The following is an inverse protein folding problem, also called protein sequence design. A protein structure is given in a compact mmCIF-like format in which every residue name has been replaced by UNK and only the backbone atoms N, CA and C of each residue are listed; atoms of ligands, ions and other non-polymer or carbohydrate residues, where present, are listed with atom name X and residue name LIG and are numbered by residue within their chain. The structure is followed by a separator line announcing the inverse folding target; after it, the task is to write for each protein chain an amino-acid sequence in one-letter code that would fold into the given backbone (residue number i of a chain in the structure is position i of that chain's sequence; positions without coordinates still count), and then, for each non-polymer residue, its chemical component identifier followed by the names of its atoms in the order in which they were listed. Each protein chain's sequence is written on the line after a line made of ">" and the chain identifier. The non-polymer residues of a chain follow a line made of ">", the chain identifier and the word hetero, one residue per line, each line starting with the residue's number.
data_IF_580006616051
#
_entry.id   IF_580006616051
#
_cell.length_a   1.000
_cell.length_b   1.000
_cell.length_c   1.000
_cell.angle_alpha   90.00
_cell.angle_beta   90.00
_cell.angle_gamma   90.00
#
_symmetry.space_group_name_H-M   'P 1'
#
loop_
_entity.id
_entity.type
_entity.pdbx_description
1 polymer ?
#
# COMPACT_ATOMS: atom_id res chain seq x y z
N UNK A 1 -9.02 -32.28 2.78
CA UNK A 1 -9.48 -33.33 3.37
C UNK A 1 -8.98 -34.68 4.11
N UNK A 2 -9.93 -34.57 5.30
CA UNK A 2 -9.78 -36.10 6.39
C UNK A 2 -9.80 -35.36 7.53
N UNK A 3 -10.95 -36.41 7.88
CA UNK A 3 -12.05 -35.63 9.37
C UNK A 3 -12.30 -37.00 10.16
N UNK A 4 -11.55 -36.91 10.92
CA UNK A 4 -11.63 -38.54 11.64
C UNK A 4 -12.59 -37.93 13.37
N UNK A 5 -13.41 -38.13 13.64
CA UNK A 5 -14.37 -39.26 13.94
C UNK A 5 -14.17 -39.40 15.39
N UNK A 6 -14.86 -39.20 15.89
CA UNK A 6 -15.17 -39.02 17.42
C UNK A 6 -16.18 -40.21 17.92
N UNK A 7 -15.46 -40.84 18.79
CA UNK A 7 -16.12 -42.49 19.21
C UNK A 7 -16.29 -41.80 21.17
N UNK A 8 -17.44 -42.27 21.62
CA UNK A 8 -17.80 -42.80 22.65
C UNK A 8 -18.84 -43.15 22.88
N UNK A 9 -19.29 -44.69 23.45
CA UNK A 9 -18.94 -44.87 24.80
C UNK A 9 -18.87 -46.01 25.40
N UNK A 10 -18.56 -45.88 26.62
CA UNK A 10 -18.89 -47.28 27.22
C UNK A 10 -19.07 -47.14 28.44
N UNK A 11 -20.50 -47.18 29.02
CA UNK A 11 -21.08 -46.70 30.04
C UNK A 11 -21.66 -48.47 30.89
N UNK A 12 -20.05 -49.09 31.56
CA UNK A 12 -20.59 -50.32 32.29
C UNK A 12 -21.49 -50.43 33.28
N UNK A 13 -22.76 -51.47 33.20
CA UNK A 13 -23.41 -51.50 33.63
C UNK A 13 -23.43 -52.92 33.63
N UNK A 14 -22.33 -53.31 34.94
CA UNK A 14 -22.84 -54.88 35.37
C UNK A 14 -22.71 -54.44 36.74
N UNK A 15 -23.14 -55.06 37.76
CA UNK A 15 -23.87 -56.56 38.36
C UNK A 15 -24.69 -56.64 39.72
N UNK A 16 -26.00 -56.83 39.68
CA UNK A 16 -26.80 -58.03 39.85
C UNK A 16 -26.11 -59.01 40.74
N UNK A 17 -26.03 -58.95 41.84
CA UNK A 17 -25.98 -59.85 43.46
C UNK A 17 -26.83 -60.61 43.32
N UNK A 18 -27.59 -61.47 43.14
CA UNK A 18 -28.39 -62.03 43.76
C UNK A 18 -28.83 -62.60 45.09
N UNK A 19 -29.67 -62.67 45.67
CA UNK A 19 -30.48 -63.79 46.97
C UNK A 19 -29.19 -64.46 47.55
N UNK A 20 -29.67 -64.47 49.02
CA UNK A 20 -30.01 -65.40 49.98
C UNK A 20 -30.51 -65.30 50.94
N UNK A 21 -31.89 -65.93 50.96
CA UNK A 21 -33.20 -65.94 51.77
C UNK A 21 -32.41 -67.54 52.96
N UNK A 22 -32.42 -66.81 54.23
CA UNK A 22 -32.47 -67.52 55.30
C UNK A 22 -33.94 -67.10 56.70
N UNK A 23 -35.06 -67.66 56.32
CA UNK A 23 -35.83 -67.83 57.40
C UNK A 23 -35.16 -68.26 58.35
N UNK A 24 -35.47 -67.28 59.89
CA UNK A 24 -35.34 -67.66 61.52
C UNK A 24 -36.81 -67.01 61.97
N UNK A 25 -37.75 -67.39 61.90
CA UNK A 25 -38.39 -67.50 63.23
C UNK A 25 -37.64 -67.64 64.53
N UNK A 26 -37.60 -66.81 65.05
CA UNK A 26 -38.38 -67.06 66.72
C UNK A 26 -37.76 -65.71 67.49
N UNK A 27 -38.77 -65.64 68.35
CA UNK A 27 -39.06 -64.94 69.57
C UNK A 27 -39.15 -63.37 69.61
N UNK A 28 -39.89 -62.55 69.65
CA UNK A 28 -40.85 -61.48 69.95
C UNK A 28 -40.03 -61.20 71.64
N UNK A 29 -38.81 -60.41 71.74
CA UNK A 29 -39.04 -59.35 73.23
C UNK A 29 -38.95 -58.06 72.10
N UNK A 30 -39.83 -57.54 72.41
CA UNK A 30 -40.35 -55.77 72.04
C UNK A 30 -39.18 -55.11 73.16
N UNK A 31 -38.07 -54.02 72.28
CA UNK A 31 -37.41 -53.38 72.95
C UNK A 31 -38.42 -51.57 73.28
N UNK A 32 -38.52 -51.19 74.48
CA UNK A 32 -39.27 -49.72 74.69
C UNK A 32 -39.21 -48.50 73.26
N UNK A 33 -40.26 -48.50 72.63
CA UNK A 33 -40.04 -47.63 71.56
C UNK A 33 -39.88 -46.12 71.83
N UNK A 34 -40.09 -46.02 73.01
CA UNK A 34 -40.23 -44.54 73.21
C UNK A 34 -38.92 -43.56 73.30
N UNK A 35 -37.88 -44.60 73.34
CA UNK A 35 -36.85 -43.54 73.00
C UNK A 35 -36.14 -43.63 71.30
N UNK A 36 -36.65 -44.64 70.46
CA UNK A 36 -36.72 -44.48 69.07
C UNK A 36 -37.04 -43.02 68.25
N UNK A 37 -38.42 -43.27 68.55
CA UNK A 37 -39.32 -41.93 68.35
C UNK A 37 -38.17 -40.69 68.07
N UNK A 38 -37.28 -40.09 69.72
CA UNK A 38 -37.04 -39.52 69.99
C UNK A 38 -35.71 -39.07 68.76
N UNK A 39 -34.71 -40.38 68.60
CA UNK A 39 -34.00 -39.89 68.11
C UNK A 39 -33.91 -39.38 66.60
N UNK A 40 -35.34 -40.34 66.09
CA UNK A 40 -35.62 -40.57 64.61
C UNK A 40 -36.39 -38.52 64.47
N UNK A 41 -37.05 -38.16 65.55
CA UNK A 41 -37.43 -36.95 65.35
C UNK A 41 -36.63 -36.10 65.23
N UNK A 42 -35.08 -36.18 66.78
CA UNK A 42 -34.05 -35.04 66.07
C UNK A 42 -33.51 -35.13 64.62
N UNK A 43 -32.90 -36.47 64.05
CA UNK A 43 -32.37 -36.71 63.09
C UNK A 43 -33.02 -36.29 61.89
N UNK A 44 -34.58 -35.88 61.39
CA UNK A 44 -35.23 -35.39 61.09
C UNK A 44 -35.20 -34.05 61.27
N UNK A 45 -35.12 -33.19 61.90
CA UNK A 45 -35.40 -31.72 62.62
C UNK A 45 -33.60 -31.62 62.03
N UNK A 46 -32.08 -32.07 62.19
CA UNK A 46 -31.31 -32.00 61.49
C UNK A 46 -30.64 -32.15 60.15
N UNK A 47 -31.81 -33.18 60.00
CA UNK A 47 -31.72 -33.27 57.86
C UNK A 47 -32.74 -32.35 57.57
N UNK A 48 -33.74 -31.61 58.30
CA UNK A 48 -34.10 -30.58 57.22
C UNK A 48 -33.43 -29.01 57.66
N UNK A 49 -32.22 -29.08 58.56
CA UNK A 49 -32.02 -27.78 58.86
C UNK A 49 -30.73 -28.07 57.77
N UNK A 50 -30.15 -29.71 57.24
CA UNK A 50 -29.29 -28.89 57.19
C UNK A 50 -29.31 -29.53 55.19
N UNK A 51 -30.48 -29.85 54.89
CA UNK A 51 -30.48 -30.48 53.54
C UNK A 51 -31.28 -28.63 52.82
N UNK A 52 -31.83 -27.94 53.47
CA UNK A 52 -32.35 -26.57 52.64
C UNK A 52 -31.01 -25.89 52.06
N UNK A 53 -30.11 -25.72 53.09
CA UNK A 53 -29.31 -24.55 52.49
C UNK A 53 -28.36 -25.81 51.64
N UNK A 54 -28.06 -26.79 51.80
CA UNK A 54 -27.36 -27.70 50.94
C UNK A 54 -28.08 -27.71 49.21
N UNK A 55 -29.29 -27.85 49.54
CA UNK A 55 -30.18 -27.45 48.08
C UNK A 55 -30.50 -26.62 47.71
N UNK A 56 -30.06 -25.25 47.90
CA UNK A 56 -30.23 -23.76 47.18
C UNK A 56 -28.53 -23.40 47.03
N UNK A 57 -27.56 -24.28 47.77
CA UNK A 57 -25.63 -23.96 47.33
C UNK A 57 -26.39 -24.71 45.94
N UNK A 58 -26.95 -25.93 45.91
CA UNK A 58 -26.78 -27.08 44.35
C UNK A 58 -27.37 -26.10 43.80
N UNK A 59 -28.91 -25.58 43.50
CA UNK A 59 -29.31 -25.06 42.94
C UNK A 59 -28.61 -23.39 42.21
N UNK A 60 -27.47 -22.88 43.33
CA UNK A 60 -27.17 -21.81 42.82
C UNK A 60 -25.65 -21.96 42.28
N UNK A 61 -24.77 -23.43 42.22
CA UNK A 61 -23.92 -23.51 41.30
C UNK A 61 -24.35 -24.44 40.11
N UNK A 62 -25.77 -24.76 40.05
CA UNK A 62 -26.32 -25.09 38.63
C UNK A 62 -26.54 -23.49 38.08
N UNK A 63 -26.86 -22.54 38.61
CA UNK A 63 -26.86 -21.45 37.65
C UNK A 63 -25.53 -20.94 37.25
N UNK A 64 -24.41 -20.75 38.04
CA UNK A 64 -23.61 -20.70 37.76
C UNK A 64 -22.68 -21.27 36.86
N UNK A 65 -23.07 -22.60 36.72
CA UNK A 65 -22.52 -23.33 35.77
C UNK A 65 -23.11 -23.18 34.16
N UNK A 66 -24.42 -22.32 34.14
CA UNK A 66 -25.22 -22.36 32.99
C UNK A 66 -24.42 -21.12 32.66
N UNK A 67 -24.57 -20.08 33.66
CA UNK A 67 -23.82 -18.61 33.10
C UNK A 67 -22.13 -18.87 32.86
N UNK A 68 -21.46 -19.30 33.39
CA UNK A 68 -20.52 -19.75 32.51
C UNK A 68 -20.18 -20.49 31.34
N UNK A 69 -21.26 -21.80 31.08
CA UNK A 69 -21.07 -21.98 29.74
C UNK A 69 -21.43 -21.41 28.61
N UNK A 70 -22.60 -20.25 29.20
CA UNK A 70 -22.96 -19.54 27.87
C UNK A 70 -21.87 -18.35 27.62
N UNK A 71 -21.30 -17.43 28.79
CA UNK A 71 -20.09 -16.84 29.10
C UNK A 71 -18.98 -17.51 28.61
N UNK A 72 -18.74 -19.25 28.38
CA UNK A 72 -17.66 -19.40 27.32
C UNK A 72 -18.11 -19.65 25.78
N UNK A 73 -19.36 -19.74 25.68
CA UNK A 73 -19.89 -19.60 24.47
C UNK A 73 -19.37 -18.21 23.71
N UNK A 74 -20.08 -17.43 23.89
CA UNK A 74 -20.10 -15.71 23.69
C UNK A 74 -18.22 -15.44 24.03
N UNK A 75 -17.24 -15.90 24.41
CA UNK A 75 -16.22 -15.87 24.46
C UNK A 75 -15.53 -16.62 23.24
N UNK A 76 -15.72 -17.98 22.66
CA UNK A 76 -15.52 -18.76 21.64
C UNK A 76 -16.38 -18.06 20.73
N UNK A 77 -17.15 -17.24 20.39
CA UNK A 77 -17.75 -17.00 19.60
C UNK A 77 -17.29 -15.81 18.94
N UNK A 78 -16.67 -14.57 20.09
CA UNK A 78 -16.28 -13.21 19.62
C UNK A 78 -14.58 -14.04 19.06
N UNK A 79 -13.93 -14.80 19.80
CA UNK A 79 -12.54 -15.33 19.83
C UNK A 79 -12.44 -15.33 17.88
N UNK A 80 -13.62 -16.24 17.41
CA UNK A 80 -13.65 -16.93 15.76
C UNK A 80 -13.94 -16.12 15.08
N UNK A 81 -14.86 -14.84 15.68
CA UNK A 81 -14.99 -13.59 14.54
C UNK A 81 -13.81 -12.77 14.48
N UNK A 82 -13.31 -12.57 15.71
CA UNK A 82 -11.95 -12.03 15.49
C UNK A 82 -10.90 -12.43 14.82
N UNK A 83 -10.61 -14.08 14.65
CA UNK A 83 -9.71 -14.59 14.16
C UNK A 83 -10.12 -13.99 12.21
N UNK A 84 -11.40 -14.72 12.25
CA UNK A 84 -11.75 -14.10 10.93
C UNK A 84 -11.68 -12.90 10.24
N UNK A 85 -12.12 -11.94 10.96
CA UNK A 85 -11.61 -10.73 10.55
C UNK A 85 -10.60 -10.01 10.48
N UNK A 86 -9.11 -10.87 11.49
CA UNK A 86 -8.32 -10.88 10.90
C UNK A 86 -7.17 -11.71 9.81
N UNK A 87 -8.03 -12.31 9.46
CA UNK A 87 -7.58 -13.18 7.87
C UNK A 87 -7.88 -12.26 6.67
N UNK A 88 -9.09 -12.07 7.05
CA UNK A 88 -10.12 -10.81 5.54
C UNK A 88 -9.25 -9.83 5.88
N UNK A 89 -8.60 -8.93 7.04
CA UNK A 89 -7.81 -8.00 6.87
C UNK A 89 -6.40 -8.06 6.41
N UNK A 90 -5.77 -9.57 6.54
CA UNK A 90 -4.46 -9.54 6.36
C UNK A 90 -4.82 -9.89 4.53
N UNK A 91 -6.15 -10.45 4.14
CA UNK A 91 -5.79 -10.83 2.78
C UNK A 91 -6.57 -9.48 2.17
N UNK A 92 -6.64 -8.18 2.67
CA UNK A 92 -7.14 -7.12 2.38
C UNK A 92 -5.65 -6.27 1.75
N UNK A 93 -4.71 -6.45 2.98
CA UNK A 93 -3.55 -5.76 2.78
C UNK A 93 -2.72 -6.68 2.13
N UNK A 94 -2.30 -7.97 1.51
CA UNK A 94 -1.76 -8.42 0.93
C UNK A 94 -2.10 -7.82 -0.26
N UNK A 95 -3.75 -7.73 -0.97
CA UNK A 95 -4.61 -7.22 -2.08
C UNK A 95 -3.78 -5.53 -2.00
N UNK A 96 -3.51 -4.51 -0.99
CA UNK A 96 -2.96 -3.54 -1.40
C UNK A 96 -2.03 -3.18 -2.06
N UNK A 97 -1.07 -4.36 -1.01
CA UNK A 97 0.45 -4.33 -1.28
C UNK A 97 0.77 -4.61 -2.78
N UNK A 98 -0.47 -5.80 -3.21
CA UNK A 98 0.10 -6.07 -4.81
C UNK A 98 0.03 -4.75 -5.91
N UNK A 99 -1.16 -3.94 -5.40
CA UNK A 99 -1.83 -3.30 -5.97
C UNK A 99 -0.76 -1.37 -6.31
N UNK A 100 -0.27 -1.58 -4.89
CA UNK A 100 0.72 -0.69 -5.09
C UNK A 100 2.05 -1.52 -5.40
N UNK A 101 2.53 -2.23 -5.91
CA UNK A 101 3.61 -2.93 -6.85
C UNK A 101 3.54 -2.68 -7.98
N UNK A 102 2.58 -3.23 -8.61
CA UNK A 102 1.83 -3.00 -9.50
C UNK A 102 1.45 -1.66 -10.02
N UNK A 103 1.26 -0.50 -9.17
CA UNK A 103 1.21 1.51 -9.87
C UNK A 103 2.60 1.18 -10.05
N UNK A 104 3.18 1.38 -8.81
CA UNK A 104 5.16 1.78 -8.94
C UNK A 104 5.55 0.89 -10.13
N UNK A 105 4.99 -0.07 -10.78
CA UNK A 105 5.10 -0.50 -12.33
C UNK A 105 4.86 0.42 -13.21
N UNK A 106 3.80 0.83 -13.16
CA UNK A 106 2.93 1.40 -14.16
C UNK A 106 3.85 2.87 -14.17
N UNK A 107 4.16 3.29 -12.93
CA UNK A 107 4.71 4.74 -13.24
C UNK A 107 6.29 4.66 -13.31
N UNK A 108 6.71 3.62 -13.09
CA UNK A 108 8.25 3.64 -14.16
C UNK A 108 7.82 3.22 -15.63
N UNK A 109 7.07 2.76 -16.15
CA UNK A 109 6.79 2.15 -17.65
C UNK A 109 6.61 3.82 -18.46
N UNK A 110 5.51 4.77 -17.59
CA UNK A 110 5.20 6.01 -17.64
C UNK A 110 6.21 7.20 -17.59
N UNK A 111 7.22 6.77 -16.74
CA UNK A 111 8.72 8.00 -16.66
C UNK A 111 9.50 7.36 -17.96
N UNK A 112 9.24 6.14 -18.14
CA UNK A 112 10.12 5.54 -19.66
C UNK A 112 9.90 6.42 -20.52
N UNK A 113 8.54 6.14 -20.78
CA UNK A 113 7.90 6.56 -22.23
C UNK A 113 8.00 8.32 -22.60
N UNK A 114 7.70 8.86 -20.94
CA UNK A 114 8.16 10.77 -20.92
C UNK A 114 9.50 10.91 -21.47
N UNK A 115 10.30 9.98 -20.99
CA UNK A 115 12.26 10.13 -21.08
C UNK A 115 12.35 9.93 -22.48
N UNK A 116 11.71 8.96 -23.29
CA UNK A 116 11.58 8.95 -24.61
C UNK A 116 10.96 9.79 -25.72
N UNK A 117 9.72 10.26 -25.19
CA UNK A 117 9.36 11.67 -25.59
C UNK A 117 10.20 12.82 -25.39
N UNK A 118 10.67 13.40 -24.34
CA UNK A 118 11.54 14.55 -23.48
C UNK A 118 12.98 13.90 -24.87
N UNK A 119 13.23 12.87 -25.14
CA UNK A 119 14.83 12.72 -25.66
C UNK A 119 13.98 13.18 -27.64
N UNK A 120 12.96 12.94 -27.95
CA UNK A 120 12.35 13.28 -29.03
C UNK A 120 12.11 14.20 -29.60
N UNK A 121 12.33 15.14 -28.86
CA UNK A 121 11.36 16.51 -28.57
C UNK A 121 12.85 17.30 -28.91
N UNK A 122 14.09 17.20 -28.06
CA UNK A 122 15.20 17.62 -27.86
C UNK A 122 15.79 17.57 -28.94
N UNK A 123 15.87 15.94 -30.00
CA UNK A 123 16.34 15.60 -31.18
C UNK A 123 15.65 16.82 -32.24
N UNK A 124 14.38 16.35 -32.47
CA UNK A 124 13.92 16.87 -33.37
C UNK A 124 14.16 19.00 -33.27
N UNK A 125 14.31 19.43 -32.24
CA UNK A 125 14.99 20.91 -32.10
C UNK A 125 16.38 21.01 -32.32
N UNK A 126 16.69 19.81 -32.27
CA UNK A 126 18.69 20.46 -32.67
C UNK A 126 18.66 20.05 -34.12
N UNK A 127 17.81 18.87 -35.08
CA UNK A 127 17.65 18.63 -36.12
C UNK A 127 17.08 20.21 -37.10
N UNK A 128 16.34 20.95 -36.22
CA UNK A 128 15.52 21.49 -37.09
C UNK A 128 16.65 23.15 -36.77
N UNK A 129 16.82 23.79 -35.63
CA UNK A 129 18.24 24.34 -35.11
C UNK A 129 19.56 23.94 -36.20
N UNK A 130 19.48 23.15 -36.85
CA UNK A 130 20.71 22.50 -37.31
C UNK A 130 20.34 22.93 -39.33
N UNK A 131 19.08 22.65 -39.04
CA UNK A 131 18.96 22.92 -40.58
C UNK A 131 18.33 23.88 -40.97
N UNK A 132 18.03 25.06 -40.11
CA UNK A 132 17.62 26.40 -39.89
C UNK A 132 18.90 27.60 -40.22
N UNK A 133 20.14 26.72 -39.51
CA UNK A 133 21.48 27.58 -39.38
C UNK A 133 22.32 27.26 -40.95
N UNK A 134 22.13 26.01 -41.64
CA UNK A 134 22.45 26.39 -42.52
C UNK A 134 21.72 26.44 -43.85
N UNK A 135 20.38 26.84 -43.59
CA UNK A 135 19.74 27.80 -44.48
C UNK A 135 19.66 28.69 -44.76
N UNK A 136 20.34 29.83 -43.12
CA UNK A 136 20.48 30.87 -42.94
C UNK A 136 22.09 31.73 -43.36
N UNK A 137 23.01 30.13 -43.55
CA UNK A 137 24.46 30.39 -44.27
C UNK A 137 23.77 30.67 -45.73
N UNK A 138 22.96 29.72 -46.16
CA UNK A 138 22.83 30.01 -47.73
C UNK A 138 22.48 30.91 -48.10
N UNK A 139 21.42 31.62 -47.41
CA UNK A 139 20.56 32.96 -47.88
C UNK A 139 22.05 33.98 -47.51
N UNK A 140 22.53 33.83 -46.75
CA UNK A 140 23.80 34.67 -47.03
C UNK A 140 24.54 34.88 -48.01
N UNK A 141 24.69 33.73 -48.54
CA UNK A 141 26.14 33.50 -49.30
C UNK A 141 25.15 33.80 -50.84
N UNK A 142 24.12 33.65 -50.73
CA UNK A 142 23.01 33.83 -51.88
C UNK A 142 22.82 35.87 -51.87
N UNK A 143 22.78 36.09 -50.75
CA UNK A 143 22.53 37.37 -50.52
C UNK A 143 24.14 38.44 -51.21
N UNK A 144 25.02 37.72 -50.59
CA UNK A 144 26.31 38.38 -51.18
C UNK A 144 26.58 38.30 -52.24
N UNK A 145 26.70 36.87 -53.22
CA UNK A 145 26.61 36.87 -54.43
C UNK A 145 25.56 37.68 -55.46
N UNK A 146 23.88 38.26 -55.11
CA UNK A 146 23.35 39.04 -55.78
C UNK A 146 24.24 40.74 -55.39
N UNK A 147 24.60 41.07 -54.00
CA UNK A 147 25.39 41.97 -53.78
C UNK A 147 26.66 42.47 -54.87
N UNK A 148 27.35 41.73 -55.13
CA UNK A 148 28.37 41.56 -55.90
C UNK A 148 27.90 41.74 -57.80
N UNK A 149 26.94 40.93 -57.77
CA UNK A 149 26.41 40.77 -59.38
C UNK A 149 25.96 42.90 -59.74
N UNK A 150 24.85 43.23 -58.72
CA UNK A 150 24.61 44.39 -58.45
C UNK A 150 25.51 45.61 -58.52
N UNK A 151 26.84 45.20 -57.96
CA UNK A 151 28.24 46.05 -58.23
C UNK A 151 28.81 45.82 -59.36
N UNK A 152 28.59 44.99 -60.02
CA UNK A 152 29.48 44.24 -61.63
C UNK A 152 27.93 45.32 -62.47
N UNK A 153 26.95 45.04 -62.80
CA UNK A 153 25.99 45.67 -63.72
C UNK A 153 26.21 46.54 -63.20
N UNK A 154 26.28 47.93 -62.47
CA UNK A 154 26.32 49.29 -61.60
C UNK A 154 28.02 49.18 -62.69
N UNK A 155 28.93 48.95 -62.32
CA UNK A 155 30.15 49.36 -63.24
C UNK A 155 30.23 48.64 -64.50
N UNK A 156 29.36 47.95 -64.80
CA UNK A 156 29.10 47.64 -66.42
C UNK A 156 28.50 48.89 -66.67
N UNK A 157 27.43 49.44 -66.37
CA UNK A 157 26.55 50.87 -66.86
C UNK A 157 27.51 52.09 -66.99
N UNK A 158 28.58 52.23 -66.15
CA UNK A 158 29.03 53.07 -66.39
C UNK A 158 30.27 53.47 -67.05
N UNK A 159 30.79 51.78 -67.65
CA UNK A 159 31.84 51.76 -68.59
C UNK A 159 31.42 51.79 -69.75
N UNK A 160 30.55 52.07 -70.26
CA UNK A 160 29.38 51.89 -71.35
C UNK A 160 28.58 53.28 -71.32
N UNK A 161 29.45 54.02 -70.95
CA UNK A 161 28.20 55.52 -71.10
C UNK A 161 26.63 55.26 -70.84
N UNK A 162 26.48 54.12 -70.07
CA UNK A 162 24.54 54.59 -69.58
C UNK A 162 24.51 55.39 -68.62
N UNK A 163 23.95 56.59 -69.15
CA UNK A 163 23.82 57.37 -67.80
C UNK A 163 22.15 57.23 -67.12
N UNK A 164 22.14 56.55 -65.90
CA UNK A 164 20.84 55.56 -65.15
C UNK A 164 20.12 56.69 -65.45
N UNK A 165 18.63 56.72 -66.00
CA UNK A 165 17.68 57.46 -66.41
C UNK A 165 16.83 57.44 -64.84
N UNK A 166 16.52 58.79 -64.85
CA UNK A 166 15.83 58.53 -63.51
C UNK A 166 14.88 57.38 -62.94
N UNK A 167 14.79 57.12 -63.87
CA UNK A 167 13.26 55.83 -63.54
C UNK A 167 14.08 54.63 -64.21
N UNK A 168 15.21 54.13 -64.63
CA UNK A 168 15.71 52.91 -64.82
C UNK A 168 16.64 52.19 -63.96
N UNK A 169 16.90 53.04 -62.72
CA UNK A 169 18.21 52.52 -61.98
C UNK A 169 16.80 51.01 -61.20
N UNK A 170 15.77 51.10 -61.19
CA UNK A 170 15.15 49.92 -60.50
C UNK A 170 15.55 48.31 -60.82
N UNK A 171 16.27 48.13 -61.72
CA UNK A 171 16.73 46.64 -61.77
C UNK A 171 18.12 46.72 -61.18
N UNK A 172 18.98 47.53 -60.72
CA UNK A 172 20.47 47.20 -60.19
C UNK A 172 19.72 47.50 -58.88
N UNK A 173 18.98 48.54 -58.11
CA UNK A 173 18.77 48.52 -56.52
C UNK A 173 17.72 47.71 -56.17
N UNK A 174 16.75 47.38 -57.28
CA UNK A 174 15.82 45.89 -56.96
C UNK A 174 16.72 45.15 -56.05
N UNK A 175 17.95 44.31 -56.70
CA UNK A 175 18.97 43.30 -56.25
C UNK A 175 19.97 44.08 -54.82
N UNK A 176 19.95 45.06 -54.69
CA UNK A 176 20.75 45.21 -54.03
C UNK A 176 19.27 45.31 -52.82
N UNK A 177 18.60 45.90 -52.73
CA UNK A 177 17.26 45.57 -51.92
C UNK A 177 16.88 44.16 -51.73
N UNK A 178 17.19 43.37 -52.68
CA UNK A 178 17.03 42.22 -52.14
C UNK A 178 17.62 41.46 -51.69
N UNK A 179 19.06 41.91 -52.02
CA UNK A 179 20.50 41.44 -51.13
C UNK A 179 20.92 41.95 -49.64
N UNK A 180 20.00 43.24 -49.43
CA UNK A 180 19.84 43.92 -47.90
C UNK A 180 18.86 42.69 -47.12
N UNK A 181 17.39 42.84 -47.95
CA UNK A 181 16.49 42.52 -47.06
C UNK A 181 17.37 40.42 -46.59
N UNK A 182 17.63 39.69 -47.28
CA UNK A 182 18.36 38.26 -47.18
C UNK A 182 18.74 38.43 -46.16
N UNK A 183 19.92 39.60 -46.14
CA UNK A 183 21.12 39.92 -44.73
C UNK A 183 20.32 40.18 -43.53
N UNK A 184 19.44 40.95 -43.74
CA UNK A 184 18.63 41.14 -42.68
C UNK A 184 17.59 40.33 -41.85
N UNK A 185 17.01 39.30 -43.28
CA UNK A 185 16.83 38.12 -42.06
C UNK A 185 17.89 37.12 -41.66
N UNK A 186 18.89 36.93 -41.96
CA UNK A 186 20.00 36.31 -41.26
C UNK A 186 20.86 36.95 -39.89
N UNK A 187 20.26 38.57 -39.88
CA UNK A 187 20.90 39.05 -38.95
C UNK A 187 19.50 39.37 -37.71
N UNK A 188 18.35 39.39 -38.38
CA UNK A 188 17.44 38.99 -37.65
C UNK A 188 17.40 37.81 -36.45
N UNK A 189 17.67 36.28 -36.73
CA UNK A 189 17.21 35.47 -36.44
C UNK A 189 17.97 35.49 -35.14
N UNK A 190 19.70 35.94 -35.08
CA UNK A 190 20.57 36.16 -34.00
C UNK A 190 19.95 37.13 -32.87
N UNK A 191 18.78 38.07 -33.50
CA UNK A 191 18.41 39.27 -31.93
C UNK A 191 17.53 38.38 -31.59
N UNK A 192 16.13 37.81 -32.18
CA UNK A 192 15.35 37.29 -31.38
C UNK A 192 15.40 35.99 -29.96
N UNK A 193 16.86 35.39 -30.67
CA UNK A 193 17.50 33.94 -29.60
C UNK A 193 17.85 34.87 -28.68
N UNK A 194 18.66 35.79 -28.56
CA UNK A 194 19.45 36.42 -27.69
C UNK A 194 17.97 38.09 -26.44
N UNK A 195 17.40 37.93 -26.75
CA UNK A 195 16.26 38.49 -25.57
C UNK A 195 14.95 37.78 -25.09
N UNK A 196 15.05 36.15 -25.57
CA UNK A 196 13.93 35.33 -25.24
C UNK A 196 13.99 34.52 -24.18
N UNK A 197 15.09 34.39 -23.33
CA UNK A 197 15.83 33.10 -22.42
C UNK A 197 16.04 33.50 -21.26
N UNK A 198 15.78 34.77 -20.46
CA UNK A 198 15.22 35.11 -19.31
C UNK A 198 13.91 35.47 -18.89
N UNK A 199 12.74 34.35 -19.21
CA UNK A 199 11.62 34.81 -18.67
C UNK A 199 11.89 33.18 -18.09
N UNK A 200 11.82 33.73 -16.77
CA UNK A 200 11.96 32.10 -15.96
C UNK A 200 10.31 30.81 -16.09
N UNK A 201 11.15 29.98 -16.30
CA UNK A 201 10.12 28.43 -16.06
C UNK A 201 10.82 27.47 -15.66
N UNK A 202 11.81 27.62 -15.39
CA UNK A 202 12.44 26.23 -14.89
C UNK A 202 12.16 26.09 -13.19
N UNK A 203 10.62 26.22 -13.02
CA UNK A 203 10.67 25.70 -11.64
C UNK A 203 10.72 24.47 -12.20
N UNK A 204 11.98 23.55 -12.30
CA UNK A 204 11.90 21.94 -12.18
C UNK A 204 10.79 21.51 -11.22
N UNK A 205 9.59 20.66 -11.88
CA UNK A 205 8.62 20.06 -10.95
C UNK A 205 9.39 19.43 -10.38
N UNK A 206 10.44 18.60 -10.30
CA UNK A 206 11.42 17.87 -9.63
C UNK A 206 11.77 18.05 -8.15
N UNK A 207 11.50 19.59 -8.19
CA UNK A 207 11.74 20.19 -6.98
C UNK A 207 10.25 20.07 -5.96
N UNK A 208 9.12 19.47 -6.14
CA UNK A 208 8.31 19.34 -5.21
C UNK A 208 8.26 18.03 -4.98
N UNK A 209 8.62 16.85 -6.08
CA UNK A 209 8.75 16.09 -5.62
C UNK A 209 9.91 15.21 -4.41
N UNK A 210 10.83 15.86 -4.44
CA UNK A 210 11.82 16.24 -3.55
C UNK A 210 11.65 16.16 -1.62
N UNK A 211 10.71 17.26 -1.56
CA UNK A 211 10.12 16.93 -0.48
C UNK A 211 9.26 15.79 0.42
N UNK A 212 8.51 15.21 -0.72
CA UNK A 212 7.68 13.82 -0.15
C UNK A 212 8.47 12.73 -0.16
N UNK A 213 9.78 12.87 -0.51
CA UNK A 213 10.39 11.50 -0.73
C UNK A 213 11.43 11.21 0.96
N UNK A 214 11.81 12.46 1.54
CA UNK A 214 12.41 12.21 2.67
C UNK A 214 11.14 12.29 3.50
N UNK A 215 10.18 12.52 3.70
CA UNK A 215 8.95 11.53 4.53
C UNK A 215 8.94 10.24 4.38
N UNK A 216 9.26 9.89 3.19
CA UNK A 216 9.26 8.32 3.46
C UNK A 216 10.15 7.77 3.49
N UNK A 217 11.81 7.99 3.40
CA UNK A 217 12.32 7.69 3.80
C UNK A 217 12.39 7.62 5.72
N UNK A 218 11.95 8.41 5.98
CA UNK A 218 11.59 8.20 7.75
C UNK A 218 10.90 7.77 8.39
N UNK A 219 9.67 6.89 7.88
CA UNK A 219 8.97 6.11 8.04
C UNK A 219 9.65 4.70 8.00
N UNK A 220 10.06 4.48 6.94
CA UNK A 220 11.15 3.10 6.69
C UNK A 220 11.75 3.08 8.04
N UNK A 221 12.52 3.65 8.17
CA UNK A 221 13.62 3.78 9.59
C UNK A 221 12.82 3.42 10.79
N UNK A 222 11.41 4.11 11.21
CA UNK A 222 10.23 3.51 12.32
C UNK A 222 9.93 2.33 12.75
N UNK A 223 9.68 1.42 11.27
CA UNK A 223 9.50 0.23 11.21
C UNK A 223 10.13 -0.71 11.37
N UNK A 224 11.61 -0.90 11.00
CA UNK A 224 12.79 -1.55 11.83
C UNK A 224 13.04 -1.41 13.16
N UNK A 225 13.47 -0.26 13.54
CA UNK A 225 13.41 0.12 15.24
C UNK A 225 12.22 -0.84 16.07
N UNK A 226 10.93 -1.10 15.33
CA UNK A 226 9.46 -1.56 16.14
C UNK A 226 9.92 -3.09 16.26
N UNK A 227 10.36 -3.73 15.21
CA UNK A 227 10.42 -5.20 15.14
C UNK A 227 12.19 -5.85 16.14
N UNK A 228 13.50 -4.44 16.13
CA UNK A 228 13.67 -5.33 16.88
C UNK A 228 13.61 -5.37 18.46
N UNK A 229 12.44 -5.19 19.19
CA UNK A 229 12.03 -4.77 20.51
C UNK A 229 11.23 -5.98 21.18
N UNK A 230 11.08 -7.14 19.81
CA UNK A 230 10.02 -8.35 20.23
C UNK A 230 10.72 -9.98 20.07
N UNK A 231 12.05 -9.40 19.66
CA UNK A 231 12.62 -10.57 19.93
C UNK A 231 13.89 -11.12 21.07
N UNK A 232 13.74 -10.05 22.15
CA UNK A 232 14.13 -9.92 23.42
C UNK A 232 13.91 -11.02 24.39
N UNK A 233 12.28 -11.25 24.40
CA UNK A 233 11.40 -11.50 25.18
C UNK A 233 10.83 -12.77 25.18
N UNK A 234 11.85 -14.51 24.53
CA UNK A 234 10.82 -15.24 24.54
C UNK A 234 12.15 -16.67 25.16
N UNK A 235 13.27 -16.06 25.55
CA UNK A 235 14.31 -17.07 25.63
C UNK A 235 14.37 -17.25 27.48
N UNK A 236 13.67 -17.25 28.07
CA UNK A 236 13.80 -17.23 29.70
C UNK A 236 13.08 -18.29 30.47
N UNK A 237 12.20 -19.04 29.83
CA UNK A 237 11.21 -20.19 30.65
C UNK A 237 11.35 -21.39 30.07
N UNK A 238 12.86 -21.99 30.75
CA UNK A 238 12.43 -23.78 29.77
C UNK A 238 14.07 -24.03 30.70
N UNK A 239 14.50 -23.95 31.88
CA UNK A 239 15.71 -24.91 32.71
C UNK A 239 14.95 -24.33 34.02
N UNK A 240 14.04 -25.51 34.53
CA UNK A 240 13.99 -25.84 35.97
C UNK A 240 12.60 -26.68 35.78
N UNK A 241 13.34 -28.17 36.15
CA UNK A 241 12.79 -29.16 36.28
C UNK A 241 12.95 -30.51 36.01
N UNK A 242 14.37 -31.02 36.81
CA UNK A 242 14.35 -32.85 36.64
C UNK A 242 15.08 -32.88 37.70
N UNK A 243 14.88 -33.01 38.70
CA UNK A 243 16.13 -33.77 40.14
C UNK A 243 14.92 -34.58 40.76
N UNK A 244 14.84 -36.14 40.26
CA UNK A 244 14.57 -37.16 41.41
C UNK A 244 15.06 -38.47 40.26
#
# INVERSE_FOLDING_TARGET
>A
MSTSLTKPPSRDTESQGERRVTQNEDRRTRPPVERLTHFVFLTACFASFSLIPFFLMRSRNASLMREMSELKATQTAFQKEMIKRNRETRVALDKIQLLMIEERRRDKERASVEEGIRRDVKELLHERQHTNKSQAELLKDLGMSLADIAAFMQEVEIRHGFVPKKDDGRGIERIRQMALRLQKFVKGEERDTSAGVDGGMNQDPESACRHEKKDAEVQDQTRTQTQAGTESESDNATAKTNKT
#
